data_IF_456008818480
#
_entry.id   IF_456008818480
#
_cell.length_a   1.000
_cell.length_b   1.000
_cell.length_c   1.000
_cell.angle_alpha   90.00
_cell.angle_beta   90.00
_cell.angle_gamma   90.00
#
_symmetry.space_group_name_H-M   'P 1'
#
loop_
_entity.id
_entity.type
_entity.pdbx_description
1 polymer ?
#
# COMPACT_ATOMS: atom_id res chain seq x y z
N UNK A 1 -28.05 -11.98 -3.47
CA UNK A 1 -26.73 -12.02 -4.48
C UNK A 1 -26.58 -13.75 -4.74
N UNK A 2 -25.53 -14.16 -5.35
CA UNK A 2 -24.81 -15.34 -5.07
C UNK A 2 -23.66 -15.47 -4.26
N UNK A 3 -23.13 -16.03 -3.37
CA UNK A 3 -22.56 -16.70 -2.56
C UNK A 3 -20.92 -16.25 -2.94
N UNK A 4 -21.20 -16.81 -4.26
CA UNK A 4 -19.88 -16.97 -4.77
C UNK A 4 -19.49 -15.74 -5.24
N UNK A 5 -20.03 -14.52 -5.19
CA UNK A 5 -19.58 -12.52 -6.17
C UNK A 5 -19.32 -12.05 -4.75
N UNK A 6 -19.72 -12.24 -3.60
CA UNK A 6 -19.47 -12.53 -2.28
C UNK A 6 -18.00 -12.36 -1.55
N UNK A 7 -17.62 -13.36 -2.16
CA UNK A 7 -16.63 -14.11 -1.51
C UNK A 7 -15.28 -13.76 -2.73
N UNK A 8 -15.58 -13.53 -3.98
CA UNK A 8 -14.83 -13.20 -4.77
C UNK A 8 -14.74 -11.71 -4.72
N UNK A 9 -15.65 -10.66 -4.44
CA UNK A 9 -15.22 -9.59 -3.66
C UNK A 9 -14.29 -9.31 -2.12
N UNK A 10 -14.65 -10.28 -1.40
CA UNK A 10 -13.74 -10.10 -0.56
C UNK A 10 -12.30 -10.55 -0.20
N UNK A 11 -12.08 -11.69 -1.42
CA UNK A 11 -10.78 -12.03 -1.94
C UNK A 11 -9.97 -11.00 -2.93
N UNK A 12 -11.35 -10.20 -3.51
CA UNK A 12 -10.68 -8.90 -4.50
C UNK A 12 -9.86 -7.78 -3.60
N UNK A 13 -10.86 -7.30 -2.51
CA UNK A 13 -10.76 -6.27 -1.42
C UNK A 13 -9.30 -6.51 -0.88
N UNK A 14 -9.36 -8.09 -0.06
CA UNK A 14 -7.63 -8.27 -0.05
C UNK A 14 -6.46 -8.09 -0.33
N UNK A 15 -6.80 -8.53 -1.77
CA UNK A 15 -5.53 -8.27 -2.62
C UNK A 15 -4.74 -6.96 -2.69
N UNK A 16 -6.30 -5.59 -3.10
CA UNK A 16 -6.16 -4.28 -2.83
C UNK A 16 -5.13 -4.24 -1.55
N UNK A 17 -5.40 -4.45 -0.15
CA UNK A 17 -5.02 -4.24 1.31
C UNK A 17 -3.42 -4.75 0.93
N UNK A 18 -3.05 -6.31 0.98
CA UNK A 18 -2.01 -6.78 0.50
C UNK A 18 -0.78 -6.05 -0.44
N UNK A 19 -1.71 -5.39 -1.69
CA UNK A 19 -0.70 -4.59 -3.00
C UNK A 19 -0.19 -3.46 -2.09
N UNK A 20 -1.63 -2.43 -1.48
CA UNK A 20 -0.62 -1.39 -0.65
C UNK A 20 -0.11 -1.55 0.24
N UNK A 21 0.03 -2.80 0.98
CA UNK A 21 0.95 -3.01 2.26
C UNK A 21 2.76 -3.23 1.54
N UNK A 22 2.81 -3.51 0.04
CA UNK A 22 3.57 -4.01 -0.32
C UNK A 22 4.10 -2.84 -0.58
N UNK A 23 3.68 -1.99 -1.66
CA UNK A 23 3.83 -0.75 -1.65
C UNK A 23 4.32 0.24 -0.83
N UNK A 24 4.19 0.30 0.26
CA UNK A 24 4.46 1.03 1.33
C UNK A 24 5.78 0.56 1.63
N UNK A 25 5.99 -0.64 1.98
CA UNK A 25 7.49 -1.81 2.89
C UNK A 25 8.53 -0.98 1.30
N UNK A 26 8.51 -1.58 0.08
CA UNK A 26 9.22 -1.60 -0.40
C UNK A 26 9.40 0.09 -0.91
N UNK A 27 8.66 0.97 -0.80
CA UNK A 27 8.88 2.73 -0.68
C UNK A 27 9.39 3.09 0.76
N UNK A 28 9.20 2.61 1.88
CA UNK A 28 9.63 2.76 2.92
C UNK A 28 11.52 2.15 2.85
N UNK A 29 11.74 0.68 2.67
CA UNK A 29 12.88 0.42 1.98
C UNK A 29 13.49 1.24 1.35
N UNK A 30 13.29 1.80 0.00
CA UNK A 30 14.04 2.81 -0.69
C UNK A 30 14.38 3.69 -0.38
N UNK A 31 13.64 4.27 0.72
CA UNK A 31 14.46 5.86 1.16
C UNK A 31 14.94 5.57 2.46
N UNK A 32 15.28 4.06 2.94
CA UNK A 32 16.63 3.93 4.12
C UNK A 32 17.48 3.70 3.24
N UNK A 33 17.44 2.91 2.40
CA UNK A 33 18.72 2.55 1.57
C UNK A 33 19.50 4.05 1.06
N UNK A 34 18.57 4.69 0.93
CA UNK A 34 19.37 5.90 0.42
C UNK A 34 19.53 6.95 1.48
N UNK A 35 18.93 7.00 2.42
CA UNK A 35 19.56 7.77 3.67
C UNK A 35 20.73 7.04 4.38
N UNK A 36 21.02 5.61 4.42
CA UNK A 36 22.30 4.89 4.64
C UNK A 36 23.59 5.18 3.60
N UNK A 37 22.71 5.63 2.45
CA UNK A 37 24.12 5.97 1.75
C UNK A 37 24.48 7.33 2.03
N UNK A 38 23.65 8.36 1.81
CA UNK A 38 23.90 9.34 2.79
C UNK A 38 25.07 9.82 3.65
N UNK A 39 24.69 8.96 4.56
CA UNK A 39 25.82 8.63 6.08
C UNK A 39 26.51 8.02 5.35
N UNK A 40 26.92 7.36 5.09
CA UNK A 40 28.42 6.59 4.02
C UNK A 40 29.10 7.64 3.45
N UNK A 41 28.48 8.68 2.32
CA UNK A 41 29.23 9.62 1.63
C UNK A 41 28.92 11.36 2.12
N UNK A 42 29.54 11.55 3.01
CA UNK A 42 29.01 12.64 3.83
C UNK A 42 29.71 13.58 3.00
N UNK A 43 29.78 13.73 1.28
CA UNK A 43 30.38 14.98 0.50
C UNK A 43 30.02 15.30 -0.85
N UNK A 44 28.49 14.21 -0.53
CA UNK A 44 27.66 14.18 -1.88
C UNK A 44 26.02 14.79 -1.06
N UNK A 45 25.46 16.04 -1.26
CA UNK A 45 24.31 15.86 -0.93
C UNK A 45 23.34 14.94 -1.64
N UNK A 46 23.16 14.07 -1.70
CA UNK A 46 21.99 13.19 -2.35
C UNK A 46 20.45 13.72 -1.71
N UNK A 47 19.67 14.31 -2.33
CA UNK A 47 17.84 14.68 -2.49
C UNK A 47 17.76 13.52 -2.25
N UNK A 48 17.27 12.89 -1.60
CA UNK A 48 16.29 11.77 -1.56
C UNK A 48 15.10 11.91 -1.70
N UNK A 49 14.95 13.26 -1.65
CA UNK A 49 13.03 13.67 -1.60
C UNK A 49 13.02 13.33 -2.78
N UNK A 50 11.87 11.62 -3.37
CA UNK A 50 11.81 11.75 -4.90
C UNK A 50 10.35 11.90 -4.58
N UNK A 51 9.78 12.71 -5.67
CA UNK A 51 7.72 12.84 -5.39
C UNK A 51 7.46 11.78 -5.54
N UNK A 52 8.37 10.51 -6.62
CA UNK A 52 7.42 9.35 -6.57
C UNK A 52 7.07 8.38 -5.11
N UNK A 53 7.96 9.25 -3.83
CA UNK A 53 7.61 8.34 -2.40
C UNK A 53 6.43 8.67 -2.14
N UNK A 54 6.32 10.28 -2.54
CA UNK A 54 5.06 10.51 -2.23
C UNK A 54 3.82 10.20 -2.48
N UNK A 55 4.03 9.69 -4.31
CA UNK A 55 2.91 9.53 -5.12
C UNK A 55 2.35 7.83 -4.33
N UNK A 56 3.72 7.19 -4.01
CA UNK A 56 3.54 5.76 -3.73
C UNK A 56 2.93 5.54 -2.68
N UNK A 57 3.13 6.00 -1.84
CA UNK A 57 2.56 6.40 -0.62
C UNK A 57 0.94 6.80 -0.40
N UNK A 58 0.65 7.62 -1.53
CA UNK A 58 -0.55 8.20 -1.27
C UNK A 58 -1.15 6.96 -2.29
N UNK A 59 -0.99 6.20 -3.04
CA UNK A 59 -1.23 5.09 -3.59
C UNK A 59 -1.47 4.09 -2.48
N UNK A 60 -1.00 3.80 -1.58
CA UNK A 60 -0.41 2.68 -0.59
C UNK A 60 -1.54 2.64 0.27
N UNK A 61 -1.60 4.14 0.33
CA UNK A 61 -3.12 4.47 1.32
C UNK A 61 -4.24 4.57 0.85
N UNK A 62 -4.08 5.07 -0.09
CA UNK A 62 -5.76 4.53 -0.89
C UNK A 62 -6.04 3.18 -1.28
N UNK A 63 -5.23 2.59 -1.68
CA UNK A 63 -5.54 0.92 -2.13
C UNK A 63 -5.78 0.02 -0.49
N UNK A 64 -5.52 0.59 0.61
CA UNK A 64 -5.39 0.21 2.25
C UNK A 64 -6.86 0.40 2.68
N UNK A 65 -7.32 1.80 2.25
CA UNK A 65 -8.50 2.40 2.69
C UNK A 65 -9.30 1.53 1.30
N UNK A 66 -9.55 1.85 0.97
CA UNK A 66 -10.06 1.18 -0.41
C UNK A 66 -10.82 -0.61 -0.17
N UNK A 67 -9.48 -1.21 -0.33
CA UNK A 67 -9.68 -2.61 0.25
C UNK A 67 -10.20 -2.58 1.80
N UNK A 68 -9.89 -2.30 2.52
CA UNK A 68 -10.09 -2.42 4.25
C UNK A 68 -12.42 -1.66 3.99
N UNK A 69 -12.42 -0.82 3.54
CA UNK A 69 -14.01 -0.40 3.81
C UNK A 69 -14.74 -1.24 2.75
N UNK A 70 -14.18 -1.45 1.40
CA UNK A 70 -14.77 -2.51 0.28
C UNK A 70 -14.85 -4.20 1.12
N UNK A 71 -13.65 -4.04 1.75
CA UNK A 71 -13.86 -5.55 2.31
C UNK A 71 -14.89 -5.90 3.13
N UNK A 72 -14.90 -4.97 4.39
CA UNK A 72 -15.81 -4.86 5.21
C UNK A 72 -17.39 -4.83 5.00
N UNK A 73 -17.76 -3.55 3.83
CA UNK A 73 -18.70 -3.41 3.52
C UNK A 73 -19.39 -4.82 2.86
N UNK A 74 -18.43 -5.93 1.80
CA UNK A 74 -18.90 -6.86 1.50
C UNK A 74 -18.88 -8.02 2.62
N UNK A 75 -18.33 -7.79 3.81
CA UNK A 75 -18.35 -9.14 4.59
C UNK A 75 -20.01 -8.64 5.44
N UNK A 76 -19.88 -7.90 5.81
CA UNK A 76 -21.56 -7.56 6.62
C UNK A 76 -22.45 -7.25 5.74
N UNK A 77 -22.52 -7.42 4.05
CA UNK A 77 -23.67 -8.09 3.53
C UNK A 77 -23.54 -9.60 3.43
N UNK A 78 -22.58 -10.60 3.58
CA UNK A 78 -22.65 -11.51 3.39
C UNK A 78 -22.84 -11.93 4.89
N UNK A 79 -23.04 -11.65 5.97
CA UNK A 79 -23.85 -11.90 7.08
C UNK A 79 -25.02 -11.50 7.63
N UNK A 80 -25.76 -10.66 6.55
CA UNK A 80 -26.91 -10.00 6.65
C UNK A 80 -27.86 -10.85 5.74
#
# INVERSE_FOLDING_TARGET
MSNTFVRIAVVFFLALVLSGAWIGIWNHQQIQTCQEQDDANSDDFIDCEDPFSDIARGISLLLICVGGIGGVAAYYRWYR
#
